data_IF_869990201298
#
_entry.id   IF_869990201298
#
_cell.length_a   1.000
_cell.length_b   1.000
_cell.length_c   1.000
_cell.angle_alpha   90.00
_cell.angle_beta   90.00
_cell.angle_gamma   90.00
#
_symmetry.space_group_name_H-M   'P 1'
#
loop_
_entity.id
_entity.type
_entity.pdbx_description
1 polymer ?
#
# COMPACT_ATOMS: atom_id res chain seq x y z
N UNK A 1 -14.04 14.29 -25.28
CA UNK A 1 -15.30 13.76 -25.15
C UNK A 1 -15.68 13.20 -23.60
N UNK A 2 -16.70 13.76 -22.92
CA UNK A 2 -17.41 13.07 -22.10
C UNK A 2 -17.86 11.52 -21.78
N UNK A 3 -17.43 10.88 -20.89
CA UNK A 3 -17.60 9.67 -20.70
C UNK A 3 -18.50 9.63 -19.94
N UNK A 4 -19.87 9.21 -20.36
CA UNK A 4 -21.39 9.02 -20.01
C UNK A 4 -21.21 7.66 -19.07
N UNK A 5 -21.28 7.71 -17.66
CA UNK A 5 -21.62 6.32 -17.01
C UNK A 5 -22.96 5.93 -16.23
N UNK A 6 -23.23 4.91 -16.26
CA UNK A 6 -24.55 4.25 -16.19
C UNK A 6 -24.85 4.46 -14.65
N UNK A 7 -23.74 4.39 -13.75
CA UNK A 7 -23.74 4.84 -12.61
C UNK A 7 -22.90 6.07 -12.01
N UNK A 8 -22.96 6.80 -11.18
CA UNK A 8 -21.97 7.55 -10.56
C UNK A 8 -20.47 7.32 -10.71
N UNK A 9 -19.66 7.65 -11.05
CA UNK A 9 -18.29 7.25 -11.38
C UNK A 9 -17.57 7.83 -9.69
N UNK A 10 -16.43 7.52 -9.41
CA UNK A 10 -15.91 7.32 -7.90
C UNK A 10 -14.83 8.45 -8.45
N UNK A 11 -14.50 8.84 -7.14
CA UNK A 11 -13.24 9.53 -7.08
C UNK A 11 -11.80 8.75 -7.34
N UNK A 12 -10.81 9.29 -7.49
CA UNK A 12 -9.49 8.20 -7.67
C UNK A 12 -8.80 8.45 -6.14
N UNK A 13 -8.15 7.29 -4.98
CA UNK A 13 -8.19 7.50 -3.78
C UNK A 13 -7.07 8.07 -4.06
N UNK A 14 -6.51 8.76 -2.99
CA UNK A 14 -5.28 9.83 -3.31
C UNK A 14 -4.84 9.38 -1.68
N UNK A 15 -3.10 9.94 -1.74
CA UNK A 15 -2.61 10.35 -0.18
C UNK A 15 -2.29 11.84 -0.23
N UNK A 16 -2.22 12.56 0.64
CA UNK A 16 -1.44 13.72 0.66
C UNK A 16 -0.37 14.15 0.31
N UNK A 17 0.40 14.69 0.20
CA UNK A 17 1.71 14.97 0.32
C UNK A 17 1.96 16.27 1.44
N UNK A 18 3.08 15.99 2.67
CA UNK A 18 3.33 17.15 3.71
C UNK A 18 4.25 18.15 2.41
N UNK A 19 3.94 19.03 3.09
CA UNK A 19 4.31 20.18 2.51
C UNK A 19 3.59 20.62 1.07
N UNK A 20 2.56 19.93 0.51
CA UNK A 20 2.41 20.41 -0.94
C UNK A 20 0.24 20.22 -0.62
N UNK A 21 -0.16 21.29 -1.50
CA UNK A 21 -1.65 20.70 -1.76
C UNK A 21 -1.38 19.92 -2.76
N UNK A 22 -0.78 19.35 -3.56
CA UNK A 22 -0.43 18.26 -5.04
C UNK A 22 -0.89 16.80 -3.34
N UNK A 23 -1.95 15.96 -4.49
CA UNK A 23 -2.02 14.57 -3.38
C UNK A 23 -1.22 13.46 -4.85
N UNK A 24 -0.91 12.42 -4.19
CA UNK A 24 -0.23 10.86 -5.18
C UNK A 24 -1.51 10.19 -5.42
N UNK A 25 -2.17 10.02 -6.57
CA UNK A 25 -3.12 9.05 -6.76
C UNK A 25 -2.94 7.75 -6.57
N UNK A 26 -3.80 7.21 -6.40
CA UNK A 26 -3.20 5.23 -5.78
C UNK A 26 -4.09 4.66 -6.93
N UNK A 27 -3.39 3.95 -7.73
CA UNK A 27 -4.12 3.08 -8.26
C UNK A 27 -3.99 1.82 -8.31
N UNK A 28 -2.61 0.97 -7.17
CA UNK A 28 -2.51 -0.47 -6.98
C UNK A 28 -1.62 -0.28 -5.77
N UNK A 29 -1.92 -1.14 -5.04
CA UNK A 29 -1.05 -1.44 -3.13
C UNK A 29 -0.93 -2.71 -3.64
N UNK A 30 0.34 -3.16 -3.46
CA UNK A 30 0.63 -4.38 -3.59
C UNK A 30 1.48 -4.71 -1.72
N UNK A 31 1.02 -5.31 -1.16
CA UNK A 31 1.52 -5.60 0.02
C UNK A 31 2.67 -6.69 0.43
N UNK A 32 3.86 -6.57 1.04
CA UNK A 32 5.03 -7.73 1.30
C UNK A 32 4.71 -8.52 2.46
N UNK A 33 4.19 -9.92 2.69
CA UNK A 33 3.77 -10.74 3.97
C UNK A 33 5.23 -11.18 3.87
N UNK A 34 5.01 -11.11 5.38
CA UNK A 34 6.38 -11.76 6.16
C UNK A 34 7.58 -11.67 6.17
N UNK A 35 7.33 -10.25 6.00
CA UNK A 35 8.52 -9.23 6.23
C UNK A 35 9.03 -8.75 7.11
N UNK A 36 8.45 -9.52 8.50
CA UNK A 36 9.55 -9.06 9.72
C UNK A 36 9.82 -10.16 10.43
N UNK A 37 11.10 -10.70 10.76
CA UNK A 37 12.03 -11.47 11.19
C UNK A 37 11.26 -12.13 12.09
N UNK A 38 10.83 -11.65 12.96
CA UNK A 38 10.06 -12.10 14.33
C UNK A 38 8.85 -12.54 13.99
N UNK A 39 8.14 -12.08 13.22
CA UNK A 39 7.12 -12.76 12.72
C UNK A 39 7.05 -14.48 11.76
N UNK A 40 7.97 -14.39 11.28
CA UNK A 40 8.52 -15.39 10.48
C UNK A 40 8.70 -16.47 11.23
N UNK A 41 9.41 -16.34 12.23
CA UNK A 41 9.64 -17.26 13.98
C UNK A 41 8.40 -17.82 14.31
N UNK A 42 7.64 -16.80 14.76
CA UNK A 42 6.69 -17.10 14.81
C UNK A 42 6.08 -18.34 14.49
N UNK A 43 5.57 -17.84 12.80
CA UNK A 43 5.02 -18.63 11.73
C UNK A 43 5.91 -20.51 11.69
N UNK A 44 7.04 -20.38 12.78
CA UNK A 44 7.74 -21.85 12.21
C UNK A 44 8.53 -21.92 10.90
N UNK A 45 8.90 -20.06 10.60
CA UNK A 45 9.63 -20.28 9.30
C UNK A 45 11.57 -20.17 9.64
N UNK A 46 12.50 -20.41 8.98
CA UNK A 46 13.57 -20.26 9.31
C UNK A 46 14.86 -19.27 9.19
N UNK A 47 13.26 -18.13 8.48
CA UNK A 47 14.07 -16.60 8.01
C UNK A 47 14.45 -16.56 6.73
N UNK A 48 14.29 -17.89 5.88
CA UNK A 48 14.89 -17.61 4.69
C UNK A 48 13.69 -17.95 3.78
N UNK A 49 12.85 -18.16 3.86
CA UNK A 49 11.30 -17.80 2.79
C UNK A 49 11.54 -16.73 2.11
N UNK A 50 11.43 -16.43 0.80
CA UNK A 50 11.14 -15.08 0.35
C UNK A 50 10.23 -14.06 0.77
N UNK A 51 10.10 -13.37 0.86
CA UNK A 51 8.66 -12.89 0.95
C UNK A 51 7.92 -13.25 -0.01
N UNK A 52 6.49 -12.90 0.18
CA UNK A 52 5.34 -13.23 -1.13
C UNK A 52 4.35 -12.08 -0.98
N UNK A 53 4.06 -11.31 -2.52
CA UNK A 53 2.98 -10.42 -2.25
C UNK A 53 2.04 -10.74 -2.30
N UNK A 54 1.02 -9.77 -1.99
CA UNK A 54 -0.60 -9.85 -2.35
C UNK A 54 -0.93 -8.20 -2.33
N UNK A 55 -1.84 -8.21 -3.21
CA UNK A 55 -2.88 -7.12 -3.55
C UNK A 55 -3.90 -6.23 -2.72
N UNK A 56 -4.04 -5.45 -2.32
CA UNK A 56 -5.45 -4.59 -1.64
C UNK A 56 -6.11 -4.00 -2.73
N UNK A 57 -7.18 -3.24 -2.68
CA UNK A 57 -7.76 -2.64 -3.35
C UNK A 57 -7.33 -0.86 -2.82
N UNK A 58 -7.14 -0.07 -4.40
CA UNK A 58 -7.17 1.35 -3.44
C UNK A 58 -7.76 2.10 -3.19
N UNK A 59 -8.90 1.47 -3.12
CA UNK A 59 -10.48 1.87 -2.47
C UNK A 59 -10.60 1.31 -0.73
N UNK A 60 -9.61 0.73 -0.66
CA UNK A 60 -9.58 0.23 0.76
C UNK A 60 -8.16 1.08 1.59
N UNK A 61 -8.42 2.28 1.10
CA UNK A 61 -7.73 3.43 1.67
C UNK A 61 -8.62 4.19 2.44
N UNK A 62 -7.89 4.25 3.89
CA UNK A 62 -8.92 4.79 4.88
C UNK A 62 -8.53 6.17 4.90
N UNK A 63 -9.50 7.45 4.60
CA UNK A 63 -9.12 8.88 4.45
C UNK A 63 -8.76 9.19 5.84
N UNK A 64 -7.46 10.23 5.56
CA UNK A 64 -6.96 10.94 7.16
C UNK A 64 -8.27 11.42 8.39
N UNK A 65 -7.77 11.18 9.75
CA UNK A 65 -8.85 10.77 10.53
C UNK A 65 -10.24 9.90 10.33
N UNK A 66 -9.54 9.16 9.70
CA UNK A 66 -10.89 8.34 9.46
C UNK A 66 -10.67 7.23 10.24
N UNK A 67 -11.92 6.36 10.42
CA UNK A 67 -11.99 5.05 11.35
C UNK A 67 -12.28 3.92 10.54
N UNK A 68 -11.31 2.75 10.93
CA UNK A 68 -11.37 1.46 10.47
C UNK A 68 -12.31 0.81 11.91
N UNK A 69 -13.19 0.49 11.20
CA UNK A 69 -14.73 -0.58 11.55
C UNK A 69 -13.50 -1.76 11.94
N UNK A 70 -14.03 -2.13 13.21
CA UNK A 70 -13.97 -3.60 13.72
C UNK A 70 -14.43 -4.67 12.95
N UNK A 71 -13.94 -5.45 12.47
CA UNK A 71 -14.28 -6.66 11.72
C UNK A 71 -15.29 -7.59 12.68
N UNK A 72 -16.67 -7.71 11.86
CA UNK A 72 -17.90 -8.56 12.95
C UNK A 72 -17.77 -9.95 12.93
N UNK A 73 -16.40 -10.70 12.09
CA UNK A 73 -16.49 -11.94 11.83
C UNK A 73 -15.16 -12.74 12.56
N UNK A 74 -14.79 -11.53 13.36
CA UNK A 74 -13.18 -11.98 13.87
C UNK A 74 -13.10 -11.30 15.53
N UNK A 75 -12.21 -12.11 16.23
CA UNK A 75 -12.02 -11.32 17.88
C UNK A 75 -10.67 -10.89 17.43
N UNK A 76 -9.71 -11.48 16.88
CA UNK A 76 -8.11 -11.22 16.74
C UNK A 76 -8.16 -11.04 15.27
N UNK A 77 -8.59 -9.40 15.83
CA UNK A 77 -8.17 -7.92 14.62
C UNK A 77 -6.76 -7.38 14.92
N UNK A 78 -5.38 -7.45 14.35
CA UNK A 78 -4.24 -6.84 14.61
C UNK A 78 -4.30 -5.89 13.10
N UNK A 79 -3.49 -4.87 13.79
CA UNK A 79 -2.86 -3.75 12.81
C UNK A 79 -1.45 -3.69 12.99
N UNK A 80 -0.69 -3.14 11.56
CA UNK A 80 1.01 -2.88 11.41
C UNK A 80 1.10 -1.95 11.40
N UNK A 81 2.29 -1.51 11.71
CA UNK A 81 2.85 -0.13 11.16
C UNK A 81 3.99 -0.78 9.96
N UNK A 82 3.75 -0.24 8.59
CA UNK A 82 4.81 -0.07 7.81
C UNK A 82 5.09 0.78 6.72
N UNK A 83 6.14 0.72 6.32
CA UNK A 83 6.77 1.34 5.11
C UNK A 83 6.23 1.20 3.89
N UNK A 84 5.79 2.63 3.55
CA UNK A 84 5.22 2.19 2.18
C UNK A 84 6.40 2.81 1.06
N UNK A 85 6.61 2.35 0.41
CA UNK A 85 7.22 2.79 -0.49
C UNK A 85 6.26 3.34 -2.25
N UNK A 86 5.89 4.60 -2.52
CA UNK A 86 5.04 5.20 -3.13
C UNK A 86 6.20 5.19 -4.47
N UNK A 87 5.69 4.79 -5.51
CA UNK A 87 6.50 4.72 -6.93
C UNK A 87 5.12 5.17 -7.95
N UNK A 88 6.24 6.50 -8.83
CA UNK A 88 5.76 7.56 -9.47
C UNK A 88 6.11 6.85 -10.94
N UNK A 89 7.14 6.28 -11.16
CA UNK A 89 7.40 6.06 -12.74
C UNK A 89 7.57 4.10 -12.72
N UNK A 90 7.01 3.67 -13.31
CA UNK A 90 6.81 2.22 -13.56
C UNK A 90 8.48 2.08 -14.20
N UNK A 91 8.54 0.44 -14.05
CA UNK A 91 9.68 -0.19 -14.82
C UNK A 91 9.92 -1.81 -14.84
N UNK A 92 10.38 -2.01 -15.77
CA UNK A 92 10.67 -3.62 -15.92
C UNK A 92 12.12 -3.56 -15.80
N UNK A 93 12.78 -4.84 -15.08
CA UNK A 93 14.15 -5.77 -14.88
C UNK A 93 14.99 -4.65 -14.62
N UNK A 94 14.43 -3.35 -13.28
CA UNK A 94 15.07 -2.33 -12.81
C UNK A 94 16.90 -3.42 -12.49
N UNK A 95 17.67 -2.52 -12.32
CA UNK A 95 19.14 -3.24 -12.16
C UNK A 95 19.29 -2.50 -11.12
N UNK A 96 19.31 -3.27 -9.81
CA UNK A 96 19.64 -3.06 -8.73
C UNK A 96 20.77 -1.55 -8.36
N UNK A 97 21.33 -1.35 -9.23
CA UNK A 97 22.25 -0.47 -9.03
C UNK A 97 21.41 1.13 -9.69
N UNK A 98 20.52 1.58 -9.87
CA UNK A 98 19.49 2.64 -10.12
C UNK A 98 18.25 2.03 -9.83
N UNK A 99 18.02 2.12 -8.82
CA UNK A 99 16.87 2.29 -8.00
C UNK A 99 15.74 3.47 -7.68
N UNK A 100 16.57 4.64 -7.79
CA UNK A 100 15.99 6.12 -7.51
C UNK A 100 15.23 6.60 -8.76
N UNK A 101 15.62 6.20 -10.07
CA UNK A 101 14.88 6.72 -11.37
C UNK A 101 13.00 6.55 -11.56
N UNK A 102 12.70 5.03 -10.42
CA UNK A 102 11.50 5.05 -10.30
C UNK A 102 11.08 4.89 -9.34
N UNK A 103 11.36 5.35 -8.21
CA UNK A 103 10.76 5.49 -6.68
C UNK A 103 10.37 6.94 -6.59
N UNK A 104 8.95 7.12 -6.40
CA UNK A 104 8.66 8.44 -5.58
C UNK A 104 8.98 8.57 -4.52
N UNK A 105 8.72 9.75 -3.84
CA UNK A 105 8.24 9.55 -2.23
C UNK A 105 8.28 8.59 -1.50
N UNK A 106 8.90 8.30 -0.69
CA UNK A 106 8.91 7.50 0.44
C UNK A 106 7.88 7.99 1.31
N UNK A 107 6.85 7.49 1.79
CA UNK A 107 6.05 7.76 2.88
C UNK A 107 6.39 6.50 3.73
N UNK A 108 5.75 7.23 5.19
CA UNK A 108 5.40 6.10 6.17
C UNK A 108 3.83 6.77 6.26
N UNK A 109 3.22 5.27 6.51
CA UNK A 109 2.04 4.69 6.61
C UNK A 109 1.63 3.75 7.47
N UNK A 110 0.28 3.74 7.81
CA UNK A 110 -0.15 2.86 9.16
C UNK A 110 -1.03 2.31 8.68
N UNK A 111 -1.05 0.96 8.10
CA UNK A 111 -1.99 -0.18 7.95
C UNK A 111 -2.54 -0.92 9.32
#
# INVERSE_FOLDING_TARGET
MKMEYVISSWDIPSLPIVGSNARFPVRRIFCVGRNYVEHQKEMGGDGREQPFFFAKSAHDLVPEGGAVHYPPLTSNYHWETEMVAVIGTGGYKIRRRKPTSTSGATRWAWT
#
